data_IF_377998463906
#
_entry.id   IF_377998463906
#
_cell.length_a   1.000
_cell.length_b   1.000
_cell.length_c   1.000
_cell.angle_alpha   90.00
_cell.angle_beta   90.00
_cell.angle_gamma   90.00
#
_symmetry.space_group_name_H-M   'P 1'
#
loop_
_entity.id
_entity.type
_entity.pdbx_description
1 polymer ?
#
# COMPACT_ATOMS: atom_id res chain seq x y z
N UNK A 1 -15.96 17.86 -25.43
CA UNK A 1 -14.93 17.67 -24.32
C UNK A 1 -14.63 16.30 -23.95
N UNK A 2 -15.33 15.28 -24.05
CA UNK A 2 -14.53 13.76 -23.52
C UNK A 2 -13.75 13.65 -24.70
N UNK A 3 -13.79 13.44 -25.81
CA UNK A 3 -13.30 12.66 -26.47
C UNK A 3 -11.21 13.48 -26.95
N UNK A 4 -11.34 14.40 -26.39
CA UNK A 4 -10.11 15.54 -26.21
C UNK A 4 -9.23 14.86 -25.30
N UNK A 5 -9.70 14.53 -24.14
CA UNK A 5 -9.11 14.25 -22.97
C UNK A 5 -9.12 12.11 -22.92
N UNK A 6 -9.58 11.61 -23.74
CA UNK A 6 -9.53 10.30 -23.64
C UNK A 6 -7.99 10.36 -25.15
N UNK A 7 -8.24 10.99 -26.02
CA UNK A 7 -6.84 11.36 -26.74
C UNK A 7 -5.37 11.90 -26.65
N UNK A 8 -5.39 12.92 -25.31
CA UNK A 8 -4.70 13.53 -24.45
C UNK A 8 -4.13 12.22 -23.73
N UNK A 9 -4.89 11.58 -23.29
CA UNK A 9 -4.43 10.25 -22.10
C UNK A 9 -3.91 9.45 -22.98
N UNK A 10 -4.50 8.60 -24.15
CA UNK A 10 -4.01 7.99 -24.95
C UNK A 10 -2.39 8.51 -25.79
N UNK A 11 -2.05 9.81 -25.86
CA UNK A 11 -1.04 9.87 -26.64
C UNK A 11 0.18 10.52 -25.70
N UNK A 12 0.23 9.65 -24.46
CA UNK A 12 1.43 9.76 -23.26
C UNK A 12 1.93 7.99 -23.34
N UNK A 13 1.49 7.63 -24.38
CA UNK A 13 1.95 6.15 -24.32
C UNK A 13 2.85 5.25 -25.14
N UNK A 14 4.04 6.53 -25.33
CA UNK A 14 4.43 6.38 -27.02
C UNK A 14 5.59 5.79 -26.57
N UNK A 15 5.94 5.02 -25.17
CA UNK A 15 7.38 4.13 -25.00
C UNK A 15 7.26 2.75 -25.20
N UNK A 16 6.57 2.14 -26.13
CA UNK A 16 6.19 0.64 -25.91
C UNK A 16 7.51 -0.20 -25.99
N UNK A 17 8.64 0.81 -26.09
CA UNK A 17 9.92 -0.36 -26.18
C UNK A 17 10.82 -0.48 -24.73
N UNK A 18 10.60 0.37 -23.89
CA UNK A 18 11.20 0.28 -22.82
C UNK A 18 10.64 -0.44 -21.78
N UNK A 19 9.28 -0.36 -21.81
CA UNK A 19 7.88 -0.97 -20.76
C UNK A 19 8.53 -3.04 -21.04
N UNK A 20 8.42 -2.94 -22.08
CA UNK A 20 8.52 -4.64 -23.01
C UNK A 20 9.78 -5.15 -21.66
N UNK A 21 10.50 -4.88 -21.90
CA UNK A 21 11.92 -5.38 -21.24
C UNK A 21 11.94 -5.70 -19.78
N UNK A 22 11.12 -4.88 -19.39
CA UNK A 22 10.62 -5.20 -17.75
C UNK A 22 9.15 -5.82 -17.51
N UNK A 23 8.49 -6.50 -18.37
CA UNK A 23 7.26 -7.02 -18.18
C UNK A 23 7.77 -8.49 -19.16
N UNK A 24 8.56 -8.78 -19.16
CA UNK A 24 8.75 -10.05 -19.29
C UNK A 24 8.44 -11.30 -18.70
N UNK A 25 8.41 -11.14 -17.31
CA UNK A 25 8.21 -11.86 -16.28
C UNK A 25 6.48 -11.60 -16.10
N UNK A 26 5.91 -10.94 -16.28
CA UNK A 26 4.50 -10.62 -16.11
C UNK A 26 3.90 -10.98 -17.32
N UNK A 27 4.31 -11.76 -18.75
CA UNK A 27 4.13 -12.29 -19.60
C UNK A 27 4.11 -13.49 -19.52
N UNK A 28 5.50 -14.13 -19.03
CA UNK A 28 5.54 -15.39 -18.27
C UNK A 28 4.63 -15.80 -17.32
N UNK A 29 4.33 -14.93 -16.24
CA UNK A 29 3.28 -15.37 -14.87
C UNK A 29 2.14 -15.42 -15.68
N UNK A 30 1.47 -14.57 -16.58
CA UNK A 30 0.27 -15.04 -17.27
C UNK A 30 0.23 -16.31 -17.96
N UNK A 31 1.19 -16.72 -18.62
CA UNK A 31 1.38 -17.66 -19.26
C UNK A 31 1.48 -18.84 -18.35
N UNK A 32 2.42 -18.64 -16.97
CA UNK A 32 2.60 -20.04 -16.11
C UNK A 32 1.12 -20.03 -15.40
N UNK A 33 -0.01 -19.02 -15.38
CA UNK A 33 -0.97 -18.94 -14.52
C UNK A 33 -2.53 -19.99 -15.66
N UNK A 34 -2.09 -19.37 -16.86
CA UNK A 34 -2.96 -20.09 -17.48
C UNK A 34 -2.51 -21.24 -17.86
N UNK A 35 -1.71 -21.50 -18.32
CA UNK A 35 -0.96 -23.01 -17.70
C UNK A 35 -0.98 -23.72 -16.82
N UNK A 36 -1.15 -23.22 -15.55
CA UNK A 36 -1.58 -23.99 -14.69
C UNK A 36 -3.35 -24.12 -14.38
N UNK A 37 -3.44 -23.13 -14.68
CA UNK A 37 -5.27 -23.14 -15.44
C UNK A 37 -5.80 -24.25 -16.46
N UNK A 38 -5.11 -24.34 -17.36
CA UNK A 38 -5.76 -25.71 -17.99
C UNK A 38 -5.15 -26.71 -17.42
N UNK A 39 -3.95 -27.16 -16.93
CA UNK A 39 -4.17 -28.43 -16.13
C UNK A 39 -4.93 -28.82 -15.48
N UNK A 40 -5.16 -30.07 -15.86
CA UNK A 40 -7.22 -31.01 -15.07
C UNK A 40 -6.67 -30.92 -13.39
N UNK A 41 -7.91 -30.52 -12.77
CA UNK A 41 -7.87 -30.67 -11.20
C UNK A 41 -7.79 -31.94 -11.00
N UNK A 42 -6.93 -32.95 -11.33
CA UNK A 42 -7.62 -34.73 -10.78
C UNK A 42 -6.09 -35.31 -11.18
N UNK A 43 -6.06 -35.97 -9.39
CA UNK A 43 -5.10 -36.98 -9.58
C UNK A 43 -3.98 -36.48 -8.85
N UNK A 44 -3.63 -36.74 -6.95
CA UNK A 44 -2.65 -37.08 -6.73
C UNK A 44 -1.17 -36.69 -6.36
N UNK A 45 -0.53 -36.03 -7.23
CA UNK A 45 0.90 -36.08 -7.62
C UNK A 45 1.23 -34.63 -6.73
N UNK A 46 1.85 -34.82 -6.22
CA UNK A 46 2.98 -33.77 -5.13
C UNK A 46 4.02 -32.55 -6.12
N UNK A 47 3.56 -32.92 -7.42
CA UNK A 47 4.63 -31.38 -7.73
C UNK A 47 3.15 -30.46 -8.52
N UNK A 48 1.90 -30.92 -8.44
CA UNK A 48 0.92 -30.10 -8.60
C UNK A 48 0.73 -28.92 -8.15
N UNK A 49 0.99 -29.81 -6.34
CA UNK A 49 0.94 -28.79 -5.40
C UNK A 49 2.38 -27.93 -5.44
N UNK A 50 3.04 -28.30 -5.54
CA UNK A 50 4.65 -27.56 -6.00
C UNK A 50 4.58 -26.45 -6.57
N UNK A 51 3.98 -27.01 -7.78
CA UNK A 51 3.63 -25.34 -8.87
C UNK A 51 2.40 -24.59 -8.45
N UNK A 52 1.85 -24.80 -7.84
CA UNK A 52 0.93 -23.98 -6.88
C UNK A 52 1.27 -22.90 -6.11
N UNK A 53 1.99 -24.16 -4.94
CA UNK A 53 3.19 -23.13 -4.15
C UNK A 53 3.75 -22.10 -4.80
N UNK A 54 4.51 -22.61 -5.27
CA UNK A 54 5.77 -21.75 -6.05
C UNK A 54 4.98 -20.88 -6.98
N UNK A 55 3.89 -21.00 -7.78
CA UNK A 55 3.08 -19.88 -8.77
C UNK A 55 2.78 -18.65 -7.21
N UNK A 56 1.53 -19.58 -6.30
CA UNK A 56 1.20 -18.54 -4.67
C UNK A 56 2.00 -17.75 -4.03
N UNK A 57 3.60 -18.12 -3.85
CA UNK A 57 4.49 -18.03 -3.29
C UNK A 57 5.02 -16.60 -4.11
N UNK A 58 5.54 -16.71 -5.56
CA UNK A 58 5.92 -15.74 -6.39
C UNK A 58 5.03 -14.65 -6.50
N UNK A 59 3.30 -15.24 -6.46
CA UNK A 59 2.59 -14.11 -6.74
C UNK A 59 2.71 -13.26 -5.40
N UNK A 60 3.05 -13.22 -4.27
CA UNK A 60 3.03 -12.81 -3.08
C UNK A 60 4.38 -11.67 -2.96
N UNK A 61 5.44 -12.63 -3.28
CA UNK A 61 7.13 -11.86 -3.43
C UNK A 61 6.48 -10.93 -4.60
N UNK A 62 6.05 -11.07 -5.45
CA UNK A 62 5.46 -10.09 -6.68
C UNK A 62 5.18 -9.04 -5.43
N UNK A 63 3.55 -9.57 -5.19
CA UNK A 63 2.76 -8.20 -4.34
C UNK A 63 3.62 -7.58 -3.90
N UNK A 64 4.58 -8.09 -3.06
CA UNK A 64 5.14 -6.79 -1.73
C UNK A 64 6.21 -6.08 -2.49
N UNK A 65 7.06 -7.08 -3.37
CA UNK A 65 8.13 -6.32 -4.00
C UNK A 65 7.37 -4.87 -5.32
N UNK A 66 6.08 -4.96 -5.84
CA UNK A 66 5.36 -4.19 -6.46
C UNK A 66 4.76 -3.03 -5.80
N UNK A 67 4.60 -3.15 -4.57
CA UNK A 67 4.29 -1.94 -3.85
C UNK A 67 5.06 -1.56 -2.67
N UNK A 68 6.52 -2.11 -2.69
CA UNK A 68 7.34 -1.67 -1.70
C UNK A 68 7.85 -0.11 -2.26
N UNK A 69 7.80 0.61 -3.83
CA UNK A 69 8.06 2.10 -4.57
C UNK A 69 6.98 2.63 -4.30
N UNK A 70 5.70 2.68 -3.57
CA UNK A 70 4.10 3.08 -3.87
C UNK A 70 4.33 3.03 -2.37
N UNK A 71 4.22 2.82 -1.51
CA UNK A 71 4.81 2.75 0.70
C UNK A 71 4.93 3.63 0.85
N UNK A 72 6.08 4.63 -0.17
CA UNK A 72 6.69 5.56 0.60
C UNK A 72 6.20 7.38 0.06
N UNK A 73 5.35 6.94 -1.39
CA UNK A 73 5.22 8.29 -1.69
C UNK A 73 3.73 8.70 -1.68
N UNK A 74 2.71 7.75 -0.90
CA UNK A 74 1.08 8.06 -1.16
C UNK A 74 1.02 8.57 0.36
N UNK A 75 0.17 9.54 0.57
CA UNK A 75 -0.97 9.45 1.73
C UNK A 75 -2.07 8.53 2.34
N UNK A 76 -2.55 8.76 3.82
CA UNK A 76 -3.42 7.45 3.73
C UNK A 76 -3.99 6.71 3.15
N UNK A 77 -4.90 7.49 2.74
CA UNK A 77 -5.51 6.93 1.29
C UNK A 77 -5.13 6.24 0.03
N UNK A 78 -4.30 6.38 -0.40
CA UNK A 78 -3.49 5.62 -1.02
C UNK A 78 -2.76 4.49 -0.38
N UNK A 79 -2.57 4.30 0.74
CA UNK A 79 -2.56 2.91 1.03
C UNK A 79 -3.70 2.33 1.91
N UNK A 80 -4.81 2.81 2.03
CA UNK A 80 -6.28 2.13 1.85
C UNK A 80 -6.56 1.95 0.72
N UNK A 81 -6.25 2.20 -0.09
CA UNK A 81 -6.59 1.71 -1.43
C UNK A 81 -5.80 0.79 -2.02
N UNK A 82 -4.92 0.56 -1.84
CA UNK A 82 -3.68 -0.53 -1.85
C UNK A 82 -4.13 -2.06 -1.65
N UNK A 83 -4.46 -1.27 0.23
CA UNK A 83 -5.09 -2.29 1.03
C UNK A 83 -6.01 -3.21 0.64
N UNK A 84 -6.79 -2.95 0.10
CA UNK A 84 -8.35 -2.77 -0.57
C UNK A 84 -8.18 -3.37 -1.71
N UNK A 85 -7.50 -2.98 -2.93
CA UNK A 85 -7.05 -3.90 -3.86
C UNK A 85 -6.17 -5.51 -3.85
N UNK A 86 -5.33 -5.42 -2.73
CA UNK A 86 -4.56 -6.44 -1.98
C UNK A 86 -5.81 -7.71 -1.62
N UNK A 87 -6.69 -6.95 -0.99
CA UNK A 87 -7.49 -7.96 -0.57
C UNK A 87 -8.75 -8.55 -1.49
N UNK A 88 -9.51 -7.85 -2.47
CA UNK A 88 -9.94 -8.08 -3.63
C UNK A 88 -9.20 -9.16 -4.26
N UNK A 89 -7.61 -8.91 -4.70
CA UNK A 89 -6.79 -10.06 -4.92
C UNK A 89 -6.75 -11.33 -4.39
N UNK A 90 -6.85 -11.53 -2.85
CA UNK A 90 -6.76 -12.30 -1.82
C UNK A 90 -8.16 -13.15 -2.52
N UNK A 91 -9.15 -12.37 -2.02
CA UNK A 91 -10.77 -13.02 -2.26
C UNK A 91 -11.00 -13.78 -3.69
N UNK A 92 -10.55 -13.37 -4.82
CA UNK A 92 -10.22 -14.11 -5.80
C UNK A 92 -9.21 -15.29 -5.68
N UNK A 93 -8.37 -14.96 -5.23
CA UNK A 93 -7.05 -16.37 -4.83
C UNK A 93 -8.03 -17.34 -4.03
N UNK A 94 -8.67 -17.26 -3.03
CA UNK A 94 -9.44 -18.23 -2.42
C UNK A 94 -10.70 -18.77 -3.16
N UNK A 95 -11.80 -17.81 -4.05
CA UNK A 95 -12.60 -18.02 -4.83
C UNK A 95 -11.81 -19.58 -5.82
N UNK A 96 -10.75 -19.31 -6.06
CA UNK A 96 -9.89 -19.85 -7.35
C UNK A 96 -9.39 -20.99 -6.87
N UNK A 97 -9.04 -21.27 -5.27
CA UNK A 97 -7.95 -22.54 -4.56
C UNK A 97 -9.00 -22.62 -3.86
N UNK A 98 -10.33 -22.70 -3.46
CA UNK A 98 -11.11 -23.48 -2.38
C UNK A 98 -12.50 -23.30 -2.93
N UNK A 99 -12.45 -24.77 -3.26
CA UNK A 99 -13.85 -25.37 -4.05
C UNK A 99 -14.91 -25.33 -3.17
N UNK A 100 -15.16 -24.83 -1.72
CA UNK A 100 -16.24 -24.86 -1.06
C UNK A 100 -16.85 -22.98 -0.86
N UNK A 101 -16.15 -22.30 -1.76
CA UNK A 101 -16.07 -20.65 -1.71
C UNK A 101 -17.02 -20.78 -3.49
N UNK A 102 -18.86 -20.72 -3.15
CA UNK A 102 -19.10 -20.74 -4.30
C UNK A 102 -19.23 -19.15 -5.44
N UNK A 103 -18.86 -18.38 -4.03
CA UNK A 103 -19.53 -17.00 -4.98
C UNK A 103 -18.22 -16.00 -4.83
N UNK A 104 -18.14 -15.23 -5.85
CA UNK A 104 -16.42 -14.54 -5.27
C UNK A 104 -16.94 -13.54 -3.74
N UNK A 105 -18.03 -13.05 -3.57
CA UNK A 105 -18.77 -12.61 -1.63
C UNK A 105 -18.13 -13.27 -1.00
N UNK A 106 -18.28 -14.76 -0.79
CA UNK A 106 -17.88 -15.83 0.15
C UNK A 106 -16.17 -15.35 -0.06
N UNK A 107 -15.45 -15.79 -0.78
CA UNK A 107 -13.90 -15.73 -1.26
C UNK A 107 -13.52 -14.20 -0.72
N UNK A 108 -14.10 -13.16 -0.68
CA UNK A 108 -13.64 -12.07 -0.38
C UNK A 108 -14.05 -11.65 1.53
N UNK A 109 -14.92 -12.72 1.67
CA UNK A 109 -15.54 -12.24 3.18
C UNK A 109 -14.27 -13.36 3.94
N UNK A 110 -14.11 -14.54 3.19
CA UNK A 110 -12.77 -15.47 3.64
C UNK A 110 -11.43 -14.74 4.08
N UNK A 111 -11.17 -14.07 2.70
CA UNK A 111 -9.65 -13.16 2.46
C UNK A 111 -9.96 -12.06 3.57
N UNK A 112 -11.39 -11.62 3.91
CA UNK A 112 -11.22 -10.25 4.79
C UNK A 112 -11.17 -10.86 6.65
N UNK A 113 -12.04 -12.11 6.69
CA UNK A 113 -11.80 -12.50 7.81
C UNK A 113 -10.41 -13.29 8.27
N UNK A 114 -9.70 -13.49 7.10
CA UNK A 114 -8.62 -14.11 7.49
C UNK A 114 -7.13 -13.20 7.90
N UNK A 115 -7.26 -11.87 6.54
CA UNK A 115 -6.32 -10.79 6.95
C UNK A 115 -6.72 -10.03 8.09
N UNK A 116 -8.00 -10.20 8.98
CA UNK A 116 -8.32 -9.79 10.11
C UNK A 116 -8.12 -10.31 11.05
N UNK A 117 -7.57 -11.89 11.02
CA UNK A 117 -7.50 -12.59 11.99
C UNK A 117 -8.47 -12.99 12.87
N UNK A 118 -9.91 -12.61 12.61
CA UNK A 118 -11.20 -12.67 13.19
C UNK A 118 -11.60 -14.19 12.88
N UNK A 119 -11.56 -15.15 12.00
CA UNK A 119 -11.69 -16.38 11.57
C UNK A 119 -13.04 -17.23 12.17
N UNK A 120 -14.29 -16.44 11.73
CA UNK A 120 -15.32 -16.74 12.39
C UNK A 120 -15.92 -18.64 12.38
N UNK A 121 -14.90 -18.97 11.31
CA UNK A 121 -14.95 -20.50 10.82
C UNK A 121 -16.15 -20.75 9.85
N UNK A 122 -17.49 -19.98 9.38
CA UNK A 122 -18.55 -20.16 8.66
C UNK A 122 -17.67 -20.98 7.61
N UNK A 123 -16.22 -20.26 6.67
CA UNK A 123 -15.90 -20.84 5.25
C UNK A 123 -14.16 -20.84 6.12
N UNK A 124 -13.90 -22.04 5.78
CA UNK A 124 -12.48 -22.45 6.08
C UNK A 124 -12.17 -22.82 4.54
N UNK A 125 -10.60 -22.93 4.74
CA UNK A 125 -9.85 -23.82 3.66
C UNK A 125 -9.84 -24.68 3.64
N UNK A 126 -9.99 -25.74 3.23
CA UNK A 126 -10.13 -27.36 3.38
C UNK A 126 -9.29 -27.44 2.50
N UNK A 127 -8.83 -26.77 1.49
CA UNK A 127 -7.93 -27.96 0.38
C UNK A 127 -6.75 -27.23 1.37
N UNK A 128 -5.34 -28.59 1.09
CA UNK A 128 -3.91 -27.73 0.87
C UNK A 128 -3.38 -26.60 0.75
N UNK A 129 -3.67 -26.20 -0.55
CA UNK A 129 -3.71 -25.32 -1.55
C UNK A 129 -4.10 -24.01 -0.68
N UNK A 130 -5.40 -23.91 -0.53
CA UNK A 130 -6.43 -23.05 0.06
C UNK A 130 -5.18 -22.31 1.65
N UNK A 131 -5.34 -23.43 2.55
CA UNK A 131 -4.38 -23.15 3.68
C UNK A 131 -2.81 -22.57 3.83
N UNK A 132 -2.54 -23.41 2.69
CA UNK A 132 -0.84 -22.64 2.58
C UNK A 132 -1.41 -20.84 2.40
N UNK A 133 -2.30 -20.94 1.06
CA UNK A 133 -2.62 -19.33 0.87
C UNK A 133 -3.15 -18.62 2.14
N UNK A 134 -3.99 -19.16 3.14
CA UNK A 134 -4.61 -18.01 4.09
C UNK A 134 -3.30 -18.22 4.98
N UNK A 135 -2.48 -18.58 5.26
CA UNK A 135 -1.20 -18.70 5.99
C UNK A 135 -0.48 -17.07 5.49
N UNK A 136 0.08 -16.76 4.37
CA UNK A 136 0.35 -15.78 3.63
C UNK A 136 -0.69 -14.41 3.26
N UNK A 137 -2.10 -14.66 3.62
CA UNK A 137 -2.61 -13.70 3.97
C UNK A 137 -2.81 -13.21 5.11
N UNK A 138 -2.84 -14.00 6.03
CA UNK A 138 -2.59 -13.56 7.33
C UNK A 138 -1.42 -12.75 7.58
N UNK A 139 0.02 -12.91 7.30
CA UNK A 139 0.97 -12.38 6.87
C UNK A 139 0.81 -11.21 6.55
N UNK A 140 0.12 -11.09 5.18
CA UNK A 140 -0.03 -10.05 4.47
C UNK A 140 -0.79 -8.67 5.51
N UNK A 141 -2.08 -9.60 6.07
CA UNK A 141 -3.04 -8.24 6.41
C UNK A 141 -2.37 -7.80 7.42
N UNK A 142 -1.45 -8.32 8.54
CA UNK A 142 -0.34 -7.85 9.29
C UNK A 142 0.62 -6.64 8.88
N UNK A 143 1.29 -7.26 7.81
CA UNK A 143 1.96 -6.08 7.14
C UNK A 143 1.09 -4.60 6.91
N UNK A 144 -0.13 -5.10 6.57
CA UNK A 144 -0.92 -3.62 6.29
C UNK A 144 -1.39 -3.16 7.30
N UNK A 145 -1.84 -3.64 8.27
CA UNK A 145 -2.33 -3.27 9.85
C UNK A 145 -0.77 -2.54 10.57
N UNK A 146 0.24 -2.85 10.20
CA UNK A 146 1.23 -2.47 10.56
C UNK A 146 1.48 -0.79 9.86
N UNK A 147 1.61 -0.99 8.25
CA UNK A 147 1.65 -0.04 7.60
C UNK A 147 0.91 1.18 7.78
N UNK A 148 -0.79 0.85 8.48
CA UNK A 148 -1.66 1.72 8.67
C UNK A 148 -1.17 2.18 9.98
N UNK A 149 -0.94 1.41 10.66
CA UNK A 149 -0.56 1.81 12.28
C UNK A 149 1.01 2.68 12.12
N UNK A 150 1.97 2.58 11.30
CA UNK A 150 2.98 3.92 11.16
C UNK A 150 2.44 4.74 10.13
N UNK A 151 1.58 4.84 9.29
CA UNK A 151 1.31 6.24 9.12
C UNK A 151 0.20 6.94 9.48
N UNK A 152 -0.58 6.32 10.28
CA UNK A 152 -0.76 6.98 11.68
C UNK A 152 -0.21 8.13 12.19
N UNK A 153 1.05 7.14 13.12
CA UNK A 153 1.89 7.27 13.87
C UNK A 153 2.93 8.60 13.11
N UNK A 154 2.91 8.73 11.65
CA UNK A 154 3.47 9.85 10.78
C UNK A 154 3.23 10.85 11.22
N UNK A 155 1.68 10.88 10.63
CA UNK A 155 0.53 11.83 10.90
C UNK A 155 0.81 12.62 12.35
N UNK A 156 0.30 11.85 12.94
CA UNK A 156 0.52 12.96 14.11
C UNK A 156 2.29 13.34 14.75
N UNK A 157 3.25 12.76 14.41
CA UNK A 157 4.53 13.71 14.36
C UNK A 157 4.92 15.04 13.86
N UNK A 158 4.35 14.78 12.33
CA UNK A 158 4.03 15.68 11.30
C UNK A 158 3.35 16.92 12.01
N UNK A 159 1.71 16.97 12.66
CA UNK A 159 1.38 17.70 13.57
C UNK A 159 2.00 18.34 14.42
N UNK A 160 2.87 17.55 14.85
CA UNK A 160 3.24 18.04 16.54
C UNK A 160 4.69 18.77 16.06
N UNK A 161 5.20 18.74 14.90
CA UNK A 161 6.69 19.59 14.23
C UNK A 161 6.27 20.28 14.56
N UNK A 162 4.77 20.40 13.44
CA UNK A 162 4.48 22.00 12.76
C UNK A 162 3.96 22.83 13.53
N UNK A 163 3.47 22.42 14.84
CA UNK A 163 2.89 23.17 16.10
C UNK A 163 4.47 23.77 16.74
N UNK A 164 5.24 22.76 16.83
CA UNK A 164 6.71 23.17 17.50
C UNK A 164 7.13 24.28 16.47
N UNK A 165 7.47 24.36 15.76
CA UNK A 165 8.23 24.91 14.56
C UNK A 165 7.33 26.62 14.66
N UNK A 166 6.22 26.55 14.39
CA UNK A 166 4.93 27.70 14.51
C UNK A 166 5.15 28.57 16.11
N UNK A 167 5.45 27.91 17.09
CA UNK A 167 5.21 28.46 18.87
C UNK A 167 6.93 28.93 18.61
N UNK A 168 7.76 28.10 18.26
CA UNK A 168 9.10 28.44 18.06
C UNK A 168 9.61 29.82 17.46
N UNK A 169 8.83 29.81 15.75
CA UNK A 169 8.58 31.41 15.32
C UNK A 169 8.46 32.61 16.31
N UNK A 170 7.02 31.87 16.40
CA UNK A 170 6.08 33.06 17.52
C UNK A 170 7.42 33.75 18.24
N UNK A 171 7.58 32.92 19.34
CA UNK A 171 8.55 33.28 20.38
C UNK A 171 9.77 34.32 19.91
N UNK A 172 10.33 33.29 18.83
CA UNK A 172 11.48 34.33 18.11
C UNK A 172 11.07 35.75 17.64
N UNK A 173 9.77 36.06 17.49
CA UNK A 173 9.45 37.20 16.37
C UNK A 173 8.61 38.02 17.72
N UNK A 174 8.23 37.34 18.53
CA UNK A 174 8.09 38.16 20.12
C UNK A 174 9.13 39.02 20.64
N UNK A 175 10.92 37.94 20.97
CA UNK A 175 11.79 38.32 21.47
C UNK A 175 12.31 39.67 20.39
N UNK A 176 12.48 39.47 19.09
CA UNK A 176 13.06 40.17 18.35
C UNK A 176 11.80 41.59 18.53
N UNK A 177 10.82 41.56 18.60
CA UNK A 177 9.69 42.48 18.69
C UNK A 177 10.44 43.49 20.07
N UNK A 178 10.64 42.52 21.22
CA UNK A 178 10.71 43.53 22.68
C UNK A 178 12.13 43.98 22.82
N UNK A 179 13.01 43.56 21.74
CA UNK A 179 14.34 43.97 22.07
C UNK A 179 14.35 45.28 21.01
N UNK A 180 14.21 44.93 19.92
CA UNK A 180 13.90 46.06 19.35
C UNK A 180 13.48 47.75 19.51
N UNK A 181 11.75 47.37 20.78
CA UNK A 181 11.26 48.35 21.58
C UNK A 181 12.07 48.80 22.73
N UNK A 182 13.09 48.35 22.91
CA UNK A 182 14.09 48.38 24.24
C UNK A 182 15.38 49.36 23.94
N UNK A 183 16.06 48.88 22.46
CA UNK A 183 16.65 50.24 21.95
C UNK A 183 15.83 51.25 21.00
N UNK A 184 14.71 51.25 21.17
CA UNK A 184 14.19 52.22 20.67
C UNK A 184 13.92 53.33 21.97
N UNK A 185 14.02 52.85 22.86
CA UNK A 185 13.66 53.94 24.13
C UNK A 185 15.16 54.01 24.18
N UNK A 186 15.94 53.49 24.64
CA UNK A 186 17.19 53.84 24.99
C UNK A 186 17.96 54.81 24.18
N UNK A 187 17.89 54.61 22.72
CA UNK A 187 17.88 55.83 21.95
C UNK A 187 17.12 57.17 21.56
N UNK A 188 15.85 57.08 22.21
CA UNK A 188 15.20 58.28 22.14
C UNK A 188 15.67 58.83 24.37
N UNK A 189 16.11 58.20 24.96
CA UNK A 189 16.87 58.78 26.00
C UNK A 189 18.19 58.65 26.18
N UNK A 190 18.90 59.29 24.61
CA UNK A 190 20.29 59.71 24.49
C UNK A 190 20.09 61.21 24.03
N UNK A 191 20.33 61.64 25.11
CA UNK A 191 20.06 63.71 24.06
C UNK A 191 21.32 63.80 23.14
N UNK A 192 21.30 64.39 21.73
CA UNK A 192 22.44 64.56 21.01
C UNK A 192 23.75 65.28 21.16
N UNK A 193 24.95 64.62 20.54
CA UNK A 193 26.38 64.95 20.95
C UNK A 193 26.18 66.27 20.49
N UNK A 194 27.09 67.16 21.78
CA UNK A 194 27.18 68.69 21.35
C UNK A 194 27.64 68.64 20.36
N UNK A 195 27.95 69.52 19.62
CA UNK A 195 28.38 70.10 18.30
C UNK A 195 29.21 71.18 18.08
#
# INVERSE_FOLDING_TARGET
MLALAVWRVASHLDHPRQHLRRNVLDLALIAGLVAAALLPASIDSPASLAVRLAVALLSLVRMVWTLRPWITRGGLGYLLLVAFAVLCFCGVGFWALEPRVQTLGDGLWLAFTTAATVGYGDIVPSTPAAKIFAVFVVLLGYAVLSLVTAAIAAMWVETSERRMEHDILRQVHAEVGALRAEVTALRNGVPPPPG
#
